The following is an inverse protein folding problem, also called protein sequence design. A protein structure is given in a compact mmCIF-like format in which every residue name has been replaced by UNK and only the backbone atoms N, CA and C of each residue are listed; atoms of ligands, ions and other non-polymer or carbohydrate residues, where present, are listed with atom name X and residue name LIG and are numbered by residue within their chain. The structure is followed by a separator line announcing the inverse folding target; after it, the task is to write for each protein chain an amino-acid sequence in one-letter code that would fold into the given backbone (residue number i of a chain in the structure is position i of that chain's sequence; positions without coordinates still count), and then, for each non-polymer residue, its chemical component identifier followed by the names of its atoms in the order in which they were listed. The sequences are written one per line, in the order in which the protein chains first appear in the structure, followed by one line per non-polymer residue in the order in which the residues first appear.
data_IF_349916033463
#
_entry.id   IF_349916033463
#
_cell.length_a   1.000
_cell.length_b   1.000
_cell.length_c   1.000
_cell.angle_alpha   90.00
_cell.angle_beta   90.00
_cell.angle_gamma   90.00
#
_symmetry.space_group_name_H-M   'P 1'
#
loop_
_entity.id
_entity.type
_entity.pdbx_description
1 polymer ?
#
# COMPACT_ATOMS: atom_id res chain seq x y z
N UNK A 1 31.55 76.10 98.38
CA UNK A 1 30.93 75.24 98.03
C UNK A 1 30.62 75.47 96.52
N UNK A 2 31.27 74.79 95.70
CA UNK A 2 30.87 75.41 94.16
C UNK A 2 30.17 73.53 93.47
N UNK A 3 29.33 73.78 93.37
CA UNK A 3 28.07 72.76 92.87
C UNK A 3 28.52 72.37 91.50
N UNK A 4 29.12 71.49 91.55
CA UNK A 4 29.35 70.78 90.12
C UNK A 4 27.76 70.47 89.65
N UNK A 5 27.72 70.67 88.66
CA UNK A 5 26.55 69.88 87.92
C UNK A 5 26.70 69.20 86.52
N UNK A 6 26.05 67.81 86.97
CA UNK A 6 26.23 66.54 85.51
C UNK A 6 26.09 67.15 84.34
N UNK A 7 27.32 66.72 83.23
CA UNK A 7 26.31 66.88 81.97
C UNK A 7 26.10 65.31 81.45
N UNK A 8 24.73 65.58 80.82
CA UNK A 8 24.12 64.43 80.33
C UNK A 8 24.58 64.60 79.04
N UNK A 9 24.87 63.18 78.52
CA UNK A 9 25.31 63.08 77.05
C UNK A 9 23.63 62.67 75.94
N UNK A 10 24.16 63.92 75.18
CA UNK A 10 23.32 63.81 74.27
C UNK A 10 23.52 62.65 72.93
N UNK A 11 23.07 61.54 72.80
CA UNK A 11 22.69 60.86 71.85
C UNK A 11 22.06 60.95 70.97
N UNK A 12 22.40 61.01 69.47
CA UNK A 12 22.01 61.55 68.39
C UNK A 12 20.69 60.20 67.83
N UNK A 13 19.44 60.69 67.30
CA UNK A 13 18.72 59.58 66.92
C UNK A 13 19.04 59.15 65.90
N UNK A 14 18.80 57.54 65.88
CA UNK A 14 19.31 56.99 64.57
C UNK A 14 18.21 57.16 63.59
N UNK A 15 18.75 57.31 61.97
CA UNK A 15 17.65 57.49 61.10
C UNK A 15 16.94 56.32 60.97
N UNK A 16 15.10 57.02 60.37
CA UNK A 16 14.69 55.42 60.57
C UNK A 16 14.84 54.72 59.17
N UNK A 17 14.82 52.93 59.44
CA UNK A 17 15.21 52.20 57.89
C UNK A 17 14.27 52.61 57.05
N UNK A 18 15.26 52.67 55.53
CA UNK A 18 14.31 53.25 54.36
C UNK A 18 12.96 51.76 54.34
N UNK A 19 11.96 52.21 53.76
CA UNK A 19 11.26 50.95 53.25
C UNK A 19 11.94 50.08 52.35
N UNK A 20 12.80 50.49 51.44
CA UNK A 20 13.68 49.36 50.82
C UNK A 20 14.52 48.21 51.48
N UNK A 21 15.05 49.20 52.35
CA UNK A 21 16.28 47.96 53.56
C UNK A 21 15.18 46.75 53.81
N UNK A 22 14.06 47.23 54.46
CA UNK A 22 13.22 46.63 55.08
C UNK A 22 12.34 45.25 54.70
N UNK A 23 12.57 45.70 53.49
CA UNK A 23 11.82 44.63 52.34
C UNK A 23 12.68 44.01 51.69
N UNK A 24 14.12 44.13 51.16
CA UNK A 24 15.39 43.07 51.27
C UNK A 24 15.82 42.04 52.74
N UNK A 25 15.19 42.76 54.35
CA UNK A 25 15.76 42.13 55.26
C UNK A 25 14.35 40.75 55.37
N UNK A 26 13.33 41.15 55.00
CA UNK A 26 12.18 40.23 55.19
C UNK A 26 12.35 39.06 53.82
N UNK A 27 12.62 39.50 52.74
CA UNK A 27 12.54 38.26 51.35
C UNK A 27 14.08 37.49 51.64
N UNK A 28 15.16 38.19 52.46
CA UNK A 28 16.26 37.34 53.03
C UNK A 28 16.42 36.62 54.48
N UNK A 29 14.91 36.85 54.91
CA UNK A 29 14.62 35.68 56.32
C UNK A 29 13.58 35.03 55.62
N UNK A 30 12.90 35.19 54.33
CA UNK A 30 11.97 34.22 54.25
C UNK A 30 12.65 33.24 53.33
N UNK A 31 13.66 33.81 52.05
CA UNK A 31 15.00 32.89 51.71
C UNK A 31 15.34 31.59 52.34
N UNK A 32 16.04 32.37 54.03
CA UNK A 32 16.65 31.34 54.95
C UNK A 32 15.61 30.30 55.19
N UNK A 33 14.56 30.34 54.79
CA UNK A 33 13.44 29.01 56.03
C UNK A 33 13.85 28.07 54.38
N UNK A 34 14.05 26.88 54.72
CA UNK A 34 13.80 26.14 53.55
C UNK A 34 12.74 25.43 52.81
N UNK A 35 11.79 25.12 53.62
CA UNK A 35 10.21 24.90 53.97
C UNK A 35 9.50 25.88 52.92
N UNK A 36 9.79 27.39 52.97
CA UNK A 36 8.86 28.55 52.76
C UNK A 36 9.33 28.55 51.16
N UNK A 37 10.65 28.48 50.65
CA UNK A 37 11.32 28.25 49.41
C UNK A 37 10.81 26.54 48.43
N UNK A 38 10.87 25.69 49.53
CA UNK A 38 10.58 24.45 48.65
C UNK A 38 9.33 25.02 47.95
N UNK A 39 7.98 25.52 49.20
CA UNK A 39 6.81 25.50 48.84
C UNK A 39 6.40 26.79 47.82
N UNK A 40 7.37 27.95 47.39
CA UNK A 40 7.21 28.43 46.76
C UNK A 40 7.57 28.31 45.15
N UNK A 41 8.72 27.60 45.19
CA UNK A 41 9.42 27.18 44.12
C UNK A 41 8.23 25.65 43.25
N UNK A 42 7.98 24.99 44.44
CA UNK A 42 6.67 23.88 44.12
C UNK A 42 5.29 24.54 43.21
N UNK A 43 4.82 25.99 43.51
CA UNK A 43 3.80 26.40 43.56
C UNK A 43 4.37 27.19 41.97
N UNK A 44 5.11 27.79 41.48
CA UNK A 44 5.82 27.98 40.84
C UNK A 44 6.24 27.19 39.42
N UNK A 45 6.73 25.95 39.53
CA UNK A 45 6.58 24.66 39.28
C UNK A 45 5.05 24.28 38.74
N UNK A 46 4.22 24.12 39.12
CA UNK A 46 2.90 23.58 39.04
C UNK A 46 2.30 24.91 38.33
N UNK A 47 1.84 26.14 38.48
CA UNK A 47 2.00 26.90 37.30
C UNK A 47 2.62 27.16 36.16
N UNK A 48 3.90 26.85 35.81
CA UNK A 48 4.39 26.59 34.80
C UNK A 48 3.97 25.22 33.98
N UNK A 49 3.73 24.16 35.10
CA UNK A 49 3.05 23.20 34.17
C UNK A 49 1.67 23.16 33.95
N UNK A 50 0.87 23.95 34.02
CA UNK A 50 -0.75 24.08 33.43
C UNK A 50 -0.52 24.85 32.73
N UNK A 51 0.32 26.03 32.74
CA UNK A 51 0.42 26.92 31.61
C UNK A 51 1.08 26.15 30.16
N UNK A 52 2.04 25.24 30.44
CA UNK A 52 2.41 24.25 29.29
C UNK A 52 1.30 23.59 28.50
N UNK A 53 0.46 22.96 29.67
CA UNK A 53 -1.03 22.32 29.58
C UNK A 53 -1.80 22.98 28.42
N UNK A 54 -1.61 24.05 28.78
CA UNK A 54 -3.28 25.10 28.19
C UNK A 54 -2.37 25.06 26.81
N UNK A 55 -0.73 25.84 26.69
CA UNK A 55 -0.11 26.23 25.85
C UNK A 55 -0.50 25.26 24.79
N UNK A 56 0.26 23.65 24.97
CA UNK A 56 0.42 22.86 23.68
C UNK A 56 -1.05 21.82 23.77
N UNK A 57 -1.49 21.41 24.73
CA UNK A 57 -2.58 21.00 24.57
C UNK A 57 -3.97 21.13 24.10
N UNK A 58 -3.37 21.21 22.64
CA UNK A 58 -4.73 21.62 21.71
C UNK A 58 -6.30 20.37 22.32
N UNK A 59 -7.05 20.92 22.99
CA UNK A 59 -8.06 19.87 23.04
C UNK A 59 -8.67 19.46 21.87
N UNK A 60 -8.25 19.90 20.54
CA UNK A 60 -8.60 19.72 19.22
C UNK A 60 -7.74 18.66 18.45
N UNK A 61 -6.88 18.33 19.13
CA UNK A 61 -5.56 17.91 18.20
C UNK A 61 -6.15 16.26 18.23
N UNK A 62 -7.14 15.73 18.35
CA UNK A 62 -7.70 14.51 17.94
C UNK A 62 -8.73 14.60 16.64
N UNK A 63 -8.23 14.75 15.22
CA UNK A 63 -8.89 15.25 14.34
C UNK A 63 -10.72 14.70 14.50
N UNK A 64 -11.41 16.04 13.93
CA UNK A 64 -12.68 15.65 14.20
C UNK A 64 -13.69 14.41 13.01
N UNK A 65 -13.59 13.49 14.28
CA UNK A 65 -14.57 12.52 13.59
C UNK A 65 -15.69 12.63 12.97
N UNK A 66 -16.10 13.08 11.75
CA UNK A 66 -17.34 13.59 11.10
C UNK A 66 -18.01 11.90 11.48
N UNK A 67 -19.15 11.42 12.11
CA UNK A 67 -19.36 10.39 11.87
C UNK A 67 -20.64 11.02 11.05
N UNK A 68 -20.67 10.57 9.63
CA UNK A 68 -21.83 10.82 8.82
C UNK A 68 -22.65 8.86 8.93
N UNK A 69 -24.14 9.56 9.21
CA UNK A 69 -24.98 8.51 8.99
C UNK A 69 -24.92 7.95 7.65
N UNK A 70 -24.88 7.02 6.97
CA UNK A 70 -24.84 6.45 5.65
C UNK A 70 -26.85 6.80 5.67
N UNK A 71 -27.80 6.14 6.00
CA UNK A 71 -28.94 6.73 6.21
C UNK A 71 -29.54 8.31 5.79
N UNK A 72 -28.46 9.04 5.94
CA UNK A 72 -28.76 10.53 5.85
C UNK A 72 -27.92 10.88 4.67
N UNK A 73 -26.81 9.93 4.34
CA UNK A 73 -25.93 10.28 2.90
C UNK A 73 -27.37 9.82 1.60
N UNK A 74 -27.84 8.17 2.21
CA UNK A 74 -29.15 7.62 1.10
C UNK A 74 -29.94 8.67 1.25
N UNK A 75 -31.03 9.19 2.19
CA UNK A 75 -32.30 10.26 1.89
C UNK A 75 -31.56 11.67 0.94
N UNK A 76 -30.29 11.86 1.32
CA UNK A 76 -29.74 12.75 0.84
C UNK A 76 -29.60 12.68 -0.64
N UNK A 77 -29.69 11.64 -1.03
CA UNK A 77 -29.46 11.47 -2.89
C UNK A 77 -28.24 11.89 -3.54
N UNK A 78 -26.78 11.96 -2.49
CA UNK A 78 -25.42 11.98 -2.92
C UNK A 78 -24.84 11.13 -3.36
N UNK A 79 -25.79 10.17 -5.08
CA UNK A 79 -24.86 9.60 -5.51
C UNK A 79 -23.69 10.24 -5.62
N UNK A 80 -22.00 9.49 -5.62
CA UNK A 80 -20.98 9.76 -6.01
C UNK A 80 -21.09 9.52 -7.73
N UNK A 81 -21.12 10.80 -8.63
CA UNK A 81 -21.55 9.88 -10.43
C UNK A 81 -20.17 8.89 -10.36
N UNK A 82 -20.77 8.36 -11.10
CA UNK A 82 -19.41 7.06 -11.68
C UNK A 82 -19.44 5.79 -10.98
N UNK A 83 -20.19 5.05 -10.06
CA UNK A 83 -18.98 4.43 -9.41
C UNK A 83 -20.37 3.37 -9.88
N UNK A 84 -21.90 3.62 -9.62
CA UNK A 84 -23.25 2.78 -9.79
C UNK A 84 -22.92 2.49 -11.96
N UNK A 85 -22.90 3.62 -12.55
CA UNK A 85 -22.56 3.83 -13.84
C UNK A 85 -21.73 2.78 -14.05
N UNK A 86 -20.57 2.63 -13.79
CA UNK A 86 -19.68 1.57 -13.69
C UNK A 86 -19.90 0.36 -13.74
N UNK A 87 -20.62 0.09 -12.85
CA UNK A 87 -21.43 -1.28 -12.30
C UNK A 87 -22.48 -1.66 -13.40
N UNK A 88 -23.11 -0.43 -14.08
CA UNK A 88 -24.64 -0.81 -14.94
C UNK A 88 -24.43 -1.53 -16.15
N UNK A 89 -23.16 -1.42 -16.71
CA UNK A 89 -23.33 -2.10 -18.07
C UNK A 89 -22.29 -3.41 -18.10
N UNK A 90 -22.31 -4.40 -16.92
CA UNK A 90 -22.35 -5.58 -16.63
C UNK A 90 -23.37 -6.58 -17.20
N UNK A 91 -24.54 -6.49 -17.60
CA UNK A 91 -25.30 -7.21 -18.06
C UNK A 91 -25.18 -8.15 -18.83
N UNK A 92 -23.88 -8.35 -19.61
CA UNK A 92 -23.12 -9.36 -20.68
C UNK A 92 -22.27 -10.38 -19.11
N UNK A 93 -23.07 -10.82 -18.71
CA UNK A 93 -21.50 -11.20 -17.82
C UNK A 93 -21.18 -12.49 -19.08
N UNK A 94 -19.68 -12.12 -19.16
CA UNK A 94 -18.88 -13.22 -19.55
C UNK A 94 -19.37 -14.45 -19.51
N UNK A 95 -19.88 -15.40 -20.76
CA UNK A 95 -20.00 -17.09 -20.00
C UNK A 95 -18.86 -17.36 -20.19
N UNK A 96 -18.49 -17.79 -18.66
CA UNK A 96 -16.87 -17.95 -17.96
C UNK A 96 -18.01 -19.80 -17.89
N UNK A 97 -17.39 -20.27 -19.34
CA UNK A 97 -16.58 -21.68 -19.15
C UNK A 97 -15.16 -21.91 -18.07
N UNK A 98 -15.79 -22.70 -17.12
CA UNK A 98 -14.47 -23.15 -16.21
C UNK A 98 -14.20 -24.54 -16.71
N UNK A 99 -13.58 -24.89 -18.06
CA UNK A 99 -12.97 -26.47 -17.82
C UNK A 99 -12.33 -27.04 -17.35
N UNK A 100 -12.15 -27.63 -16.60
CA UNK A 100 -10.38 -27.76 -15.62
C UNK A 100 -9.89 -29.16 -16.61
N UNK A 101 -9.21 -28.91 -17.41
CA UNK A 101 -8.40 -29.79 -18.25
C UNK A 101 -6.96 -30.19 -16.83
N UNK A 102 -7.12 -31.59 -16.74
CA UNK A 102 -6.41 -32.09 -16.04
C UNK A 102 -5.05 -32.78 -17.34
N UNK A 103 -3.88 -32.51 -16.84
CA UNK A 103 -2.65 -32.75 -18.07
C UNK A 103 -2.57 -34.06 -17.74
N UNK A 104 -3.30 -35.26 -18.55
CA UNK A 104 -3.39 -36.65 -18.78
C UNK A 104 -1.35 -37.31 -18.94
N UNK A 105 -1.47 -37.78 -18.26
CA UNK A 105 0.05 -38.69 -18.41
C UNK A 105 -0.04 -39.69 -19.29
N UNK A 106 -0.78 -39.85 -20.04
CA UNK A 106 -1.12 -40.69 -21.45
C UNK A 106 -0.95 -39.44 -22.58
N UNK A 107 0.00 -39.46 -23.65
CA UNK A 107 -0.11 -38.69 -24.67
C UNK A 107 -1.13 -38.90 -25.75
N UNK A 108 -1.46 -37.74 -26.03
CA UNK A 108 -2.75 -38.06 -26.82
C UNK A 108 -2.45 -38.84 -28.41
N UNK A 109 -2.74 -39.91 -28.76
CA UNK A 109 -2.36 -40.31 -29.88
C UNK A 109 -3.24 -39.94 -30.95
N UNK A 110 -2.27 -38.85 -31.26
CA UNK A 110 -3.02 -38.42 -32.58
C UNK A 110 -3.18 -39.35 -33.84
N UNK A 111 -4.28 -40.05 -34.05
CA UNK A 111 -4.35 -41.23 -35.31
C UNK A 111 -3.34 -40.48 -36.58
N UNK A 112 -2.76 -42.21 -36.45
CA UNK A 112 -2.15 -42.43 -37.30
C UNK A 112 -1.91 -41.76 -39.21
N UNK A 113 -1.57 -40.89 -39.02
CA UNK A 113 -0.97 -39.80 -40.63
C UNK A 113 0.86 -39.38 -40.40
N UNK A 114 1.75 -39.49 -39.56
CA UNK A 114 2.78 -39.31 -40.69
C UNK A 114 4.00 -38.80 -39.10
N UNK A 115 4.83 -39.27 -39.30
CA UNK A 115 6.56 -39.45 -38.86
C UNK A 115 6.37 -38.73 -37.79
N UNK A 116 7.25 -39.91 -36.42
CA UNK A 116 7.51 -39.51 -35.19
C UNK A 116 9.15 -38.98 -35.79
N UNK A 117 8.89 -38.02 -35.34
CA UNK A 117 10.41 -36.79 -36.17
C UNK A 117 10.81 -35.59 -35.99
N UNK A 118 10.50 -35.42 -34.78
CA UNK A 118 10.46 -33.72 -34.53
C UNK A 118 10.58 -32.60 -34.78
N UNK A 119 9.57 -33.23 -36.01
CA UNK A 119 9.51 -32.06 -37.19
C UNK A 119 7.63 -32.17 -36.93
N UNK A 120 7.21 -30.76 -37.03
CA UNK A 120 5.65 -30.23 -37.47
C UNK A 120 5.29 -30.30 -38.54
N UNK A 121 5.08 -31.01 -39.70
CA UNK A 121 4.67 -30.88 -40.96
C UNK A 121 2.92 -30.62 -40.79
N UNK A 122 2.93 -29.06 -41.13
CA UNK A 122 1.44 -28.59 -41.30
C UNK A 122 1.20 -28.88 -42.63
N UNK A 123 0.39 -29.53 -43.00
CA UNK A 123 -0.48 -29.59 -44.72
C UNK A 123 -1.54 -28.64 -44.70
N UNK A 124 -0.78 -27.70 -45.95
CA UNK A 124 -2.15 -26.06 -45.87
C UNK A 124 -3.15 -27.58 -47.38
N UNK A 125 -4.23 -26.73 -47.17
CA UNK A 125 -5.08 -27.28 -48.07
C UNK A 125 -5.20 -26.64 -49.37
N UNK A 126 -4.00 -27.12 -49.93
CA UNK A 126 -3.24 -27.00 -51.14
C UNK A 126 -1.78 -27.87 -51.48
N UNK A 127 -1.31 -28.39 -50.98
CA UNK A 127 -0.10 -29.12 -51.06
C UNK A 127 0.79 -28.59 -50.70
N UNK A 128 0.92 -27.48 -49.99
CA UNK A 128 2.02 -26.80 -49.22
C UNK A 128 2.89 -26.96 -48.11
N UNK A 129 4.57 -27.98 -47.90
CA UNK A 129 4.76 -27.97 -47.11
C UNK A 129 6.07 -27.32 -46.49
N UNK A 130 5.64 -26.97 -45.33
CA UNK A 130 6.53 -26.48 -44.56
C UNK A 130 6.77 -26.94 -43.56
N UNK A 131 8.56 -27.23 -43.59
CA UNK A 131 9.50 -27.90 -42.57
C UNK A 131 10.20 -27.30 -41.72
N UNK A 132 9.68 -27.22 -40.87
CA UNK A 132 10.37 -26.64 -39.17
C UNK A 132 11.17 -27.67 -38.64
N UNK A 133 12.58 -26.90 -38.60
CA UNK A 133 13.74 -27.51 -38.37
C UNK A 133 13.14 -27.47 -36.59
N UNK A 134 13.38 -28.27 -35.82
CA UNK A 134 12.85 -28.28 -34.10
C UNK A 134 13.98 -28.12 -33.13
N UNK A 135 15.01 -27.17 -33.70
CA UNK A 135 15.42 -26.21 -32.22
C UNK A 135 14.51 -25.51 -31.57
N UNK A 136 14.64 -25.72 -30.14
CA UNK A 136 13.72 -24.60 -29.34
C UNK A 136 13.49 -23.38 -30.19
N UNK A 137 12.65 -23.04 -30.46
CA UNK A 137 12.40 -21.53 -30.95
C UNK A 137 12.43 -20.99 -29.72
N UNK A 138 13.54 -20.41 -29.14
CA UNK A 138 13.78 -19.16 -28.60
C UNK A 138 13.57 -17.99 -29.11
N UNK A 139 12.21 -17.33 -29.30
CA UNK A 139 11.68 -16.09 -30.11
C UNK A 139 12.77 -14.82 -29.55
N UNK A 140 13.90 -14.94 -29.91
CA UNK A 140 14.81 -14.19 -29.28
C UNK A 140 14.51 -12.75 -29.79
N UNK A 141 13.34 -12.52 -29.69
CA UNK A 141 12.23 -10.77 -29.91
C UNK A 141 13.03 -10.49 -28.77
N UNK A 142 13.65 -10.20 -28.03
CA UNK A 142 13.87 -9.75 -26.31
C UNK A 142 12.76 -8.50 -26.56
N UNK A 143 11.45 -8.63 -25.47
CA UNK A 143 10.51 -7.47 -25.77
C UNK A 143 11.12 -6.26 -25.37
N UNK A 144 10.77 -5.13 -25.97
CA UNK A 144 11.04 -4.07 -25.20
C UNK A 144 10.66 -3.73 -23.67
N UNK A 145 11.71 -3.66 -22.90
CA UNK A 145 11.24 -3.86 -21.17
C UNK A 145 10.42 -2.90 -21.41
N UNK A 146 9.30 -2.70 -20.56
CA UNK A 146 7.96 -2.30 -19.84
C UNK A 146 9.04 -0.95 -18.83
N UNK A 147 8.00 0.19 -18.96
CA UNK A 147 8.21 1.39 -17.90
C UNK A 147 8.30 0.55 -16.26
N UNK A 148 9.38 0.71 -15.64
CA UNK A 148 8.98 0.40 -14.23
C UNK A 148 8.01 0.45 -13.59
N UNK A 149 7.38 0.05 -12.65
CA UNK A 149 6.52 0.40 -11.59
C UNK A 149 6.84 1.00 -10.41
N UNK A 150 6.54 2.06 -9.50
CA UNK A 150 5.45 2.67 -9.74
C UNK A 150 5.40 3.83 -10.85
N UNK A 151 4.74 4.05 -11.69
CA UNK A 151 4.13 4.94 -12.86
C UNK A 151 4.04 6.42 -11.77
N UNK A 152 4.42 7.78 -11.74
CA UNK A 152 3.69 8.52 -11.56
C UNK A 152 3.18 9.35 -11.93
N UNK A 153 2.39 9.71 -10.64
CA UNK A 153 1.12 9.71 -10.68
C UNK A 153 -0.28 8.93 -11.02
N UNK A 154 0.26 7.36 -10.98
CA UNK A 154 -0.41 6.54 -10.93
C UNK A 154 -0.95 5.55 -9.47
N UNK A 155 -0.31 6.13 -8.16
CA UNK A 155 -0.13 5.63 -7.29
C UNK A 155 -0.44 6.72 -6.04
N UNK A 156 -0.87 6.35 -4.70
CA UNK A 156 -1.56 7.12 -3.71
C UNK A 156 -0.78 6.44 -2.69
N UNK A 157 -0.90 7.39 -1.45
CA UNK A 157 -0.41 6.58 -0.22
C UNK A 157 -1.77 5.87 0.24
N UNK A 158 -1.28 4.84 0.61
CA UNK A 158 -2.71 3.96 1.54
C UNK A 158 -2.17 3.31 2.72
N UNK A 159 -3.42 2.56 3.75
CA UNK A 159 -3.04 2.34 4.67
C UNK A 159 -1.70 1.49 5.37
N UNK A 160 -0.99 2.32 6.23
CA UNK A 160 0.36 1.54 6.79
C UNK A 160 1.54 2.11 5.57
N UNK A 161 1.37 2.87 4.52
CA UNK A 161 2.44 3.96 3.92
C UNK A 161 2.51 2.86 2.68
N UNK A 162 2.00 1.81 2.48
CA UNK A 162 1.77 1.14 0.98
C UNK A 162 1.32 2.28 -0.14
N UNK A 163 2.15 2.31 -0.93
CA UNK A 163 1.34 2.93 -2.88
C UNK A 163 -0.15 2.09 -2.72
N UNK A 164 -1.21 2.22 -3.05
CA UNK A 164 -2.53 2.33 -3.78
C UNK A 164 -2.39 2.86 -4.89
N UNK A 165 -2.69 1.44 -6.53
CA UNK A 165 -2.44 2.03 -7.54
C UNK A 165 -3.91 3.00 -7.61
N UNK A 166 -4.30 3.68 -8.01
CA UNK A 166 -4.99 5.42 -8.56
C UNK A 166 -5.37 5.44 -9.80
N UNK A 167 -6.79 5.95 -10.57
CA UNK A 167 -6.99 6.56 -11.43
C UNK A 167 -5.78 7.73 -11.26
N UNK A 168 -5.08 7.91 -12.57
CA UNK A 168 -4.16 9.13 -12.84
C UNK A 168 -5.05 10.18 -13.07
N UNK A 169 -4.53 11.65 -12.43
CA UNK A 169 -5.15 13.33 -12.72
C UNK A 169 -5.89 13.44 -14.15
N UNK A 170 -4.90 12.79 -15.36
CA UNK A 170 -5.63 12.60 -16.44
C UNK A 170 -6.37 11.30 -17.08
N UNK A 171 -7.12 10.78 -16.01
CA UNK A 171 -7.81 9.94 -15.86
C UNK A 171 -7.35 8.17 -16.96
N UNK A 172 -6.17 8.68 -16.85
CA UNK A 172 -5.11 6.84 -16.81
C UNK A 172 -5.41 6.13 -16.33
N UNK A 173 -6.20 4.77 -16.18
CA UNK A 173 -6.37 3.74 -15.08
C UNK A 173 -5.02 2.87 -15.45
N UNK A 174 -4.73 2.68 -14.38
CA UNK A 174 -3.39 1.55 -13.97
C UNK A 174 -3.44 0.39 -14.96
N UNK A 175 -4.82 -0.53 -15.07
CA UNK A 175 -4.23 -1.29 -16.11
C UNK A 175 -4.08 -1.69 -17.87
N UNK A 176 -4.70 -0.13 -18.05
CA UNK A 176 -4.43 0.74 -18.92
C UNK A 176 -2.93 1.26 -19.58
N UNK A 177 -2.39 1.97 -17.97
CA UNK A 177 -0.67 2.19 -18.54
C UNK A 177 0.18 1.33 -18.50
N UNK A 178 -0.30 0.23 -17.32
CA UNK A 178 0.91 -0.91 -17.31
C UNK A 178 0.90 -2.16 -18.06
N UNK A 179 -0.71 -1.99 -19.16
CA UNK A 179 -0.68 -2.95 -20.08
C UNK A 179 0.46 -2.62 -21.04
N UNK A 180 0.76 -4.22 -21.96
CA UNK A 180 1.99 -4.84 -22.78
C UNK A 180 0.89 -3.89 -23.97
N UNK A 181 2.26 -3.35 -24.57
CA UNK A 181 1.98 -2.68 -26.17
C UNK A 181 1.46 -4.21 -27.24
N UNK A 182 0.27 -3.87 -27.92
CA UNK A 182 0.13 -4.95 -28.79
C UNK A 182 -0.82 -4.43 -29.91
N UNK A 183 -0.30 -4.50 -31.15
CA UNK A 183 -0.64 -4.18 -32.64
C UNK A 183 -1.46 -5.46 -32.96
N UNK A 184 -2.93 -4.99 -33.30
CA UNK A 184 -3.36 -6.11 -33.89
C UNK A 184 -3.04 -6.59 -35.35
N UNK A 185 -3.19 -7.84 -35.72
CA UNK A 185 -2.32 -8.20 -37.35
C UNK A 185 -3.97 -8.65 -38.31
N UNK A 186 -5.68 -8.64 -37.17
CA UNK A 186 -6.44 -9.48 -37.70
C UNK A 186 -6.73 -10.74 -37.51
N UNK A 187 -5.91 -11.03 -36.73
CA UNK A 187 -6.30 -12.31 -36.45
C UNK A 187 -6.62 -13.11 -34.82
N UNK A 188 -7.65 -13.78 -34.90
CA UNK A 188 -7.93 -14.40 -33.24
C UNK A 188 -6.82 -13.60 -32.11
N UNK A 189 -7.32 -13.15 -31.14
CA UNK A 189 -6.74 -12.91 -29.89
C UNK A 189 -6.72 -13.90 -29.03
N UNK A 190 -5.54 -14.15 -28.48
CA UNK A 190 -5.02 -15.25 -26.97
C UNK A 190 -4.57 -14.38 -26.33
N UNK A 191 -4.28 -14.97 -24.46
CA UNK A 191 -3.98 -14.10 -23.79
C UNK A 191 -3.38 -15.50 -22.72
N UNK A 192 -2.19 -15.86 -22.71
CA UNK A 192 -1.88 -16.52 -21.54
C UNK A 192 -1.71 -15.93 -20.28
N UNK A 193 -2.05 -16.34 -19.32
CA UNK A 193 -1.46 -15.97 -17.59
C UNK A 193 -0.76 -17.10 -17.21
N UNK A 194 0.06 -17.23 -16.42
CA UNK A 194 0.87 -17.73 -15.71
C UNK A 194 0.75 -17.39 -14.52
N UNK A 195 -0.21 -17.79 -13.35
CA UNK A 195 -0.27 -17.51 -12.65
C UNK A 195 0.89 -18.52 -10.83
N UNK A 196 0.27 -18.04 -9.88
CA UNK A 196 1.19 -18.66 -8.44
C UNK A 196 2.62 -18.01 -8.50
N UNK A 197 3.29 -17.36 -9.11
CA UNK A 197 4.77 -16.72 -9.16
C UNK A 197 4.65 -16.09 -7.78
N UNK A 198 6.27 -16.29 -7.60
CA UNK A 198 6.62 -15.76 -6.28
C UNK A 198 6.62 -16.73 -5.31
N UNK A 199 5.86 -17.67 -5.13
CA UNK A 199 5.59 -19.14 -4.31
C UNK A 199 7.33 -19.69 -4.24
N UNK A 200 7.52 -20.12 -5.81
CA UNK A 200 8.63 -21.17 -6.21
C UNK A 200 9.75 -19.81 -6.58
N UNK A 201 10.95 -19.52 -5.74
CA UNK A 201 11.88 -18.42 -6.46
C UNK A 201 12.65 -19.52 -7.84
N UNK A 202 12.90 -20.71 -8.35
CA UNK A 202 13.56 -21.32 -8.98
C UNK A 202 12.21 -21.52 -10.58
N UNK A 203 10.70 -21.14 -10.07
CA UNK A 203 10.04 -21.52 -10.82
C UNK A 203 9.90 -19.62 -11.71
N UNK A 204 9.46 -19.22 -10.82
CA UNK A 204 9.68 -17.72 -10.69
C UNK A 204 10.52 -17.28 -12.01
N UNK A 205 11.78 -17.26 -11.52
CA UNK A 205 12.64 -16.75 -12.26
C UNK A 205 12.64 -17.55 -13.38
N UNK A 206 12.60 -19.04 -13.88
CA UNK A 206 12.68 -19.76 -15.20
C UNK A 206 11.32 -18.75 -15.89
N UNK A 207 10.31 -18.75 -15.30
CA UNK A 207 8.84 -17.90 -15.96
C UNK A 207 9.32 -16.60 -16.43
N UNK A 208 9.96 -15.91 -15.94
CA UNK A 208 10.62 -14.22 -16.33
C UNK A 208 11.33 -14.64 -17.47
N UNK A 209 12.70 -15.65 -17.54
CA UNK A 209 13.61 -15.39 -17.87
C UNK A 209 13.81 -16.33 -19.51
N UNK A 210 12.74 -17.43 -19.51
CA UNK A 210 12.06 -17.96 -20.85
C UNK A 210 10.88 -17.98 -21.34
N UNK A 211 10.04 -17.20 -20.61
CA UNK A 211 8.86 -17.49 -21.34
C UNK A 211 9.03 -15.67 -22.28
N UNK A 212 8.21 -16.29 -23.98
CA UNK A 212 7.70 -15.18 -24.15
C UNK A 212 7.67 -13.79 -23.70
N UNK A 213 8.00 -12.40 -24.02
CA UNK A 213 7.02 -11.49 -23.26
C UNK A 213 6.10 -10.98 -23.16
N UNK A 214 5.32 -11.70 -24.73
CA UNK A 214 3.52 -11.94 -24.62
C UNK A 214 3.20 -12.57 -23.73
N UNK A 215 3.70 -13.21 -23.14
CA UNK A 215 2.75 -14.21 -21.73
C UNK A 215 2.52 -13.23 -20.28
N UNK A 216 1.34 -12.96 -19.74
CA UNK A 216 0.85 -12.72 -18.91
C UNK A 216 1.79 -13.20 -17.37
N UNK A 217 1.97 -12.12 -16.30
CA UNK A 217 2.43 -13.18 -15.17
C UNK A 217 1.72 -12.66 -14.05
N UNK A 218 1.01 -13.34 -13.51
CA UNK A 218 0.81 -13.59 -12.27
C UNK A 218 1.07 -13.32 -10.77
N UNK A 219 1.06 -12.88 -10.13
CA UNK A 219 2.27 -13.18 -8.38
C UNK A 219 1.09 -13.47 -7.32
N UNK A 220 1.35 -14.17 -6.54
CA UNK A 220 1.08 -14.18 -5.31
C UNK A 220 1.31 -13.32 -4.41
N UNK A 221 0.34 -12.18 -3.42
CA UNK A 221 0.77 -11.21 -2.61
C UNK A 221 1.24 -11.41 -1.71
N UNK A 222 1.47 -12.85 -1.58
CA UNK A 222 2.58 -13.48 0.06
C UNK A 222 3.84 -13.59 -0.87
N UNK A 223 4.45 -13.10 -1.87
CA UNK A 223 5.41 -13.76 -2.41
C UNK A 223 6.98 -12.82 -1.87
N UNK A 224 7.68 -13.93 -1.23
CA UNK A 224 9.02 -12.94 -0.57
C UNK A 224 9.83 -12.21 -1.85
N UNK A 225 9.95 -10.73 -1.68
CA UNK A 225 10.41 -9.70 -2.63
C UNK A 225 9.92 -9.75 -3.65
N UNK A 226 8.26 -9.65 -3.34
CA UNK A 226 7.57 -9.45 -4.93
C UNK A 226 8.10 -7.92 -5.58
N UNK A 227 8.29 -6.97 -5.09
CA UNK A 227 8.76 -5.92 -6.16
C UNK A 227 9.71 -6.31 -6.94
N UNK A 228 10.66 -6.77 -5.85
CA UNK A 228 12.08 -7.38 -7.05
C UNK A 228 11.93 -8.45 -8.29
N UNK A 229 10.71 -9.02 -8.17
CA UNK A 229 10.03 -9.82 -9.04
C UNK A 229 9.26 -9.13 -10.07
N UNK A 230 8.26 -8.36 -9.48
CA UNK A 230 8.02 -7.13 -10.51
C UNK A 230 8.86 -6.57 -11.36
N UNK A 231 9.62 -6.07 -10.80
CA UNK A 231 10.63 -5.09 -11.22
C UNK A 231 11.81 -6.23 -12.72
N UNK A 232 11.73 -7.47 -12.21
CA UNK A 232 12.40 -8.54 -13.42
C UNK A 232 11.39 -8.62 -14.12
N UNK A 233 10.71 -9.09 -14.02
CA UNK A 233 9.34 -9.33 -15.16
C UNK A 233 8.97 -8.28 -16.49
N UNK A 234 8.91 -6.70 -15.37
CA UNK A 234 8.92 -5.73 -16.08
C UNK A 234 9.67 -5.47 -17.21
N UNK A 235 11.12 -5.33 -16.95
CA UNK A 235 12.72 -5.06 -17.31
C UNK A 235 12.39 -6.62 -18.18
N UNK A 236 11.90 -7.64 -18.37
CA UNK A 236 11.38 -8.77 -19.29
C UNK A 236 10.32 -8.69 -20.17
N UNK A 237 9.88 -7.40 -19.98
CA UNK A 237 8.60 -6.97 -20.96
C UNK A 237 7.71 -8.06 -20.83
N UNK A 238 7.23 -8.60 -19.70
CA UNK A 238 5.82 -9.18 -19.50
C UNK A 238 4.77 -7.97 -18.62
N UNK A 239 3.96 -8.27 -19.09
CA UNK A 239 2.97 -8.04 -18.01
C UNK A 239 2.53 -8.24 -17.28
N UNK A 240 2.34 -7.84 -15.90
CA UNK A 240 1.98 -8.23 -14.54
C UNK A 240 0.88 -8.51 -13.78
N UNK A 241 0.30 -9.23 -13.12
CA UNK A 241 -0.53 -9.05 -12.56
C UNK A 241 -0.67 -9.44 -10.85
N UNK A 242 -0.94 -9.09 -10.05
CA UNK A 242 -1.82 -9.54 -8.17
C UNK A 242 -2.60 -9.70 -8.01
N UNK A 243 -2.36 -11.15 -7.74
CA UNK A 243 -3.35 -12.19 -7.30
C UNK A 243 -4.07 -11.91 -6.22
N UNK A 244 -5.53 -12.12 -6.31
CA UNK A 244 -6.45 -11.84 -5.49
C UNK A 244 -6.81 -13.16 -4.54
N UNK A 245 -6.85 -13.04 -2.98
CA UNK A 245 -6.98 -14.60 -2.51
C UNK A 245 -8.42 -14.37 -2.06
N UNK A 246 -9.25 -15.08 -2.43
CA UNK A 246 -10.98 -15.20 -2.58
C UNK A 246 -11.11 -16.29 -1.72
N UNK A 247 -12.21 -16.11 -1.23
CA UNK A 247 -13.13 -17.40 -0.38
C UNK A 247 -13.41 -18.54 -1.38
N UNK A 248 -13.43 -19.66 -1.51
CA UNK A 248 -13.27 -20.48 -2.28
C UNK A 248 -15.19 -20.85 -2.17
N UNK A 249 -15.67 -21.11 -3.31
CA UNK A 249 -16.79 -21.53 -3.33
C UNK A 249 -17.17 -22.84 -3.72
N UNK A 250 -17.62 -23.89 -2.41
CA UNK A 250 -17.89 -25.03 -2.33
C UNK A 250 -19.47 -25.58 -2.91
N UNK A 251 -19.74 -25.05 -4.08
CA UNK A 251 -21.15 -25.13 -4.30
C UNK A 251 -20.94 -26.25 -5.37
N UNK A 252 -19.96 -26.46 -5.80
CA UNK A 252 -19.92 -27.83 -6.73
C UNK A 252 -19.71 -29.54 -6.25
N UNK A 253 -19.43 -28.94 -5.03
CA UNK A 253 -18.88 -30.57 -4.00
C UNK A 253 -20.71 -31.85 -3.83
N UNK A 254 -21.20 -30.68 -4.25
CA UNK A 254 -23.22 -31.63 -3.52
C UNK A 254 -23.42 -31.86 -5.04
N UNK A 255 -23.06 -31.55 -5.84
CA UNK A 255 -23.92 -31.85 -7.25
C UNK A 255 -22.89 -33.28 -7.47
N UNK A 256 -21.85 -33.18 -7.09
CA UNK A 256 -21.15 -34.55 -7.39
C UNK A 256 -21.38 -35.80 -6.73
N UNK A 257 -21.40 -35.48 -5.09
CA UNK A 257 -21.85 -36.86 -4.16
C UNK A 257 -23.79 -37.32 -4.74
N UNK A 258 -24.33 -36.36 -5.05
CA UNK A 258 -26.43 -36.52 -5.94
C UNK A 258 -25.81 -37.58 -7.23
N UNK A 259 -24.91 -37.47 -7.82
CA UNK A 259 -24.73 -38.16 -9.29
C UNK A 259 -24.33 -39.43 -9.10
N UNK A 260 -23.63 -39.43 -8.00
CA UNK A 260 -23.08 -40.87 -7.50
C UNK A 260 -23.53 -42.35 -6.81
N UNK A 261 -25.23 -41.58 -6.46
CA UNK A 261 -26.18 -42.15 -5.82
C UNK A 261 -27.50 -42.08 -6.44
N UNK A 262 -27.65 -42.41 -8.07
CA UNK A 262 -28.31 -42.57 -9.12
C UNK A 262 -27.88 -43.69 -9.74
#
# INVERSE_FOLDING_TARGET
MFSRKPQIPHTLPTPPASRGGQARALALRVAGNPWLSAGGAGLMFLITLITLIMVMGDAKAGTPIVRLSLAHAAEAGSGVPGWKEALADESAAPVVTTDELTLSDTPIELADNGVIGGSAVITLPEGGRLEGSGGPLIATGGGSALIQAPIAGLTAPGPGGALLPVIGGDGRKPWQAYARPFTANGKPKVALVIGGLGLNPAYTRRAIELLPPEVTLSFAPYAEGLQGWIDLARANGHEVLLETPMEPSYSGMESAMTSTMR
#
